data_IF_691105472967
#
_entry.id   IF_691105472967
#
_cell.length_a   1.000
_cell.length_b   1.000
_cell.length_c   1.000
_cell.angle_alpha   90.00
_cell.angle_beta   90.00
_cell.angle_gamma   90.00
#
_symmetry.space_group_name_H-M   'P 1'
#
loop_
_entity.id
_entity.type
_entity.pdbx_description
1 polymer ?
#
# COMPACT_ATOMS: atom_id res chain seq x y z
N UNK A 1 -7.76 0.94 -51.29
CA UNK A 1 -9.59 1.32 -50.49
C UNK A 1 -9.69 0.94 -49.13
N UNK A 2 -9.26 0.19 -48.76
CA UNK A 2 -9.71 -0.27 -47.01
C UNK A 2 -8.62 0.57 -46.26
N UNK A 3 -7.14 0.01 -46.53
CA UNK A 3 -6.42 1.08 -46.00
C UNK A 3 -6.81 2.45 -45.34
N UNK A 4 -7.54 3.49 -46.25
CA UNK A 4 -7.72 4.75 -46.60
C UNK A 4 -8.74 5.04 -45.36
N UNK A 5 -9.79 3.87 -45.64
CA UNK A 5 -10.91 4.04 -44.84
C UNK A 5 -10.56 3.23 -43.22
N UNK A 6 -9.55 2.12 -43.27
CA UNK A 6 -9.40 2.25 -41.55
C UNK A 6 -8.60 3.53 -40.95
N UNK A 7 -6.99 4.13 -41.74
CA UNK A 7 -6.78 5.29 -41.74
C UNK A 7 -8.11 6.22 -40.97
N UNK A 8 -9.25 6.60 -41.76
CA UNK A 8 -10.18 7.72 -41.69
C UNK A 8 -10.60 7.32 -40.35
N UNK A 9 -10.85 6.10 -40.14
CA UNK A 9 -11.51 5.74 -38.88
C UNK A 9 -10.74 5.68 -37.68
N UNK A 10 -9.71 5.54 -37.83
CA UNK A 10 -8.38 5.62 -36.75
C UNK A 10 -8.18 7.75 -36.35
N UNK A 11 -8.59 8.28 -37.54
CA UNK A 11 -8.40 10.01 -37.19
C UNK A 11 -9.89 10.45 -36.43
N UNK A 12 -11.05 9.95 -37.05
CA UNK A 12 -11.97 9.80 -36.64
C UNK A 12 -12.31 9.45 -35.31
N UNK A 13 -11.80 8.50 -34.80
CA UNK A 13 -11.63 8.32 -32.97
C UNK A 13 -10.87 9.04 -32.26
N UNK A 14 -9.52 9.66 -32.67
CA UNK A 14 -8.79 10.49 -32.54
C UNK A 14 -9.45 11.86 -31.86
N UNK A 15 -9.88 12.38 -33.01
CA UNK A 15 -10.74 13.43 -32.68
C UNK A 15 -11.93 13.96 -32.37
N UNK A 16 -12.51 12.54 -32.45
CA UNK A 16 -13.95 12.62 -31.45
C UNK A 16 -14.23 11.54 -30.31
N UNK A 17 -12.98 11.70 -29.61
CA UNK A 17 -13.26 10.79 -28.13
C UNK A 17 -14.56 11.10 -27.44
N UNK A 18 -15.23 9.19 -27.50
CA UNK A 18 -16.44 9.53 -26.94
C UNK A 18 -16.88 10.00 -25.50
N UNK A 19 -17.49 10.96 -25.13
CA UNK A 19 -17.75 11.13 -23.90
C UNK A 19 -18.25 9.94 -22.72
N UNK A 20 -17.23 9.32 -22.13
CA UNK A 20 -17.76 8.56 -21.29
C UNK A 20 -18.33 9.13 -20.67
N UNK A 21 -19.72 8.91 -20.29
CA UNK A 21 -21.22 9.84 -19.58
C UNK A 21 -20.40 9.11 -18.37
N UNK A 22 -20.16 9.72 -17.14
CA UNK A 22 -20.21 9.52 -15.83
C UNK A 22 -21.59 9.29 -15.46
N UNK A 23 -21.53 7.94 -14.78
CA UNK A 23 -23.00 7.92 -13.92
C UNK A 23 -23.02 9.20 -13.19
N UNK A 24 -23.64 10.30 -13.02
CA UNK A 24 -24.43 10.88 -11.81
C UNK A 24 -25.19 10.15 -11.01
N UNK A 25 -24.56 9.60 -10.01
CA UNK A 25 -25.56 8.84 -9.50
C UNK A 25 -25.19 10.41 -7.86
N UNK A 26 -26.14 10.89 -7.95
CA UNK A 26 -27.08 11.27 -6.91
C UNK A 26 -28.59 10.75 -6.16
N UNK A 27 -28.00 10.70 -4.82
CA UNK A 27 -29.37 10.42 -3.77
C UNK A 27 -30.03 9.05 -3.87
N UNK A 28 -30.23 8.46 -2.74
CA UNK A 28 -31.21 8.02 -1.86
C UNK A 28 -31.67 6.78 -2.34
N UNK A 29 -31.17 5.56 -1.98
CA UNK A 29 -31.62 4.84 -1.73
C UNK A 29 -31.73 4.06 -0.03
N UNK A 30 -33.21 3.77 -0.04
CA UNK A 30 -33.23 3.23 0.90
C UNK A 30 -32.74 2.14 1.55
N UNK A 31 -32.13 1.16 2.14
CA UNK A 31 -30.67 0.08 2.65
C UNK A 31 -32.23 -0.60 3.70
N UNK A 32 -32.62 -0.77 2.58
CA UNK A 32 -33.75 -2.27 3.51
C UNK A 32 -32.87 -3.78 3.83
N UNK A 33 -32.44 -4.18 5.29
CA UNK A 33 -31.64 -5.00 5.67
C UNK A 33 -32.43 -6.04 5.49
N UNK A 34 -32.35 -7.22 4.48
CA UNK A 34 -32.71 -8.82 5.14
C UNK A 34 -31.38 -8.99 5.53
N UNK A 35 -31.35 -9.80 6.68
CA UNK A 35 -30.35 -10.71 7.16
C UNK A 35 -30.33 -12.29 6.86
N UNK A 36 -29.77 -12.77 5.85
CA UNK A 36 -29.61 -14.36 6.06
C UNK A 36 -28.23 -14.53 5.59
N UNK A 37 -26.96 -14.12 6.33
CA UNK A 37 -25.99 -14.99 6.48
C UNK A 37 -25.09 -14.59 7.30
N UNK A 38 -25.25 -14.70 8.45
CA UNK A 38 -25.35 -14.40 10.17
C UNK A 38 -23.77 -15.30 9.91
N UNK A 39 -22.44 -14.56 9.48
CA UNK A 39 -21.19 -15.30 9.97
C UNK A 39 -20.77 -14.97 11.59
N UNK A 40 -20.99 -15.91 12.47
CA UNK A 40 -20.12 -16.11 13.91
C UNK A 40 -18.88 -15.45 13.77
N UNK A 41 -19.23 -14.18 14.67
CA UNK A 41 -17.67 -12.82 14.84
C UNK A 41 -18.35 -11.50 14.40
N UNK A 42 -19.06 -11.00 13.83
CA UNK A 42 -20.04 -9.87 13.79
C UNK A 42 -20.08 -9.13 15.31
N UNK A 43 -19.57 -8.76 16.20
CA UNK A 43 -19.69 -7.86 16.98
C UNK A 43 -20.07 -6.14 16.66
N UNK A 44 -21.90 -5.84 17.24
CA UNK A 44 -22.26 -4.80 16.54
C UNK A 44 -21.72 -4.19 17.91
N UNK A 45 -20.60 -2.95 17.71
CA UNK A 45 -20.56 -1.87 19.04
C UNK A 45 -21.18 -0.91 18.32
N UNK A 46 -21.84 -0.06 19.34
CA UNK A 46 -22.46 0.74 19.06
C UNK A 46 -22.10 2.42 19.84
N UNK A 47 -21.19 2.57 19.32
CA UNK A 47 -20.58 3.98 20.32
C UNK A 47 -21.42 5.06 20.25
N UNK A 48 -22.09 5.37 21.52
CA UNK A 48 -22.71 5.82 22.69
C UNK A 48 -22.70 7.49 22.32
N UNK A 49 -21.90 8.37 20.84
CA UNK A 49 -21.85 9.00 20.70
C UNK A 49 -22.71 10.16 19.78
N UNK A 50 -23.71 9.24 19.51
CA UNK A 50 -24.83 9.25 18.66
C UNK A 50 -26.09 9.74 19.03
N UNK A 51 -26.30 9.70 19.96
CA UNK A 51 -27.47 9.38 20.55
C UNK A 51 -28.10 10.75 21.43
N UNK A 52 -27.66 12.04 21.42
CA UNK A 52 -27.73 13.07 21.94
C UNK A 52 -28.80 14.10 21.40
N UNK A 53 -30.12 13.93 21.24
CA UNK A 53 -31.01 15.16 20.60
C UNK A 53 -30.63 16.48 20.69
N UNK A 54 -30.80 17.37 19.22
CA UNK A 54 -29.97 18.42 19.40
C UNK A 54 -30.14 19.15 19.92
N UNK A 55 -29.85 20.31 20.80
CA UNK A 55 -30.12 21.33 22.14
C UNK A 55 -30.91 22.24 21.23
N UNK A 56 -32.05 22.41 21.79
CA UNK A 56 -32.74 23.52 21.59
C UNK A 56 -32.56 24.99 22.03
N UNK A 57 -32.33 25.71 21.13
CA UNK A 57 -32.12 27.07 21.62
C UNK A 57 -32.35 28.40 22.62
N UNK A 58 -31.79 28.55 23.59
CA UNK A 58 -32.90 29.14 24.55
C UNK A 58 -33.17 30.98 24.36
N UNK A 59 -33.89 31.14 24.41
CA UNK A 59 -34.71 32.71 23.95
C UNK A 59 -33.87 33.28 24.98
N UNK A 60 -33.89 34.64 24.40
CA UNK A 60 -33.27 35.64 25.82
C UNK A 60 -34.26 36.30 26.80
N UNK A 61 -33.80 36.41 27.76
CA UNK A 61 -34.52 37.43 28.46
C UNK A 61 -33.42 37.12 30.07
N UNK A 62 -34.21 38.36 30.35
CA UNK A 62 -32.62 39.63 31.63
C UNK A 62 -32.89 39.39 33.07
N UNK A 63 -31.77 39.61 33.70
CA UNK A 63 -31.34 40.07 35.20
C UNK A 63 -32.43 39.72 35.95
N UNK A 64 -32.03 38.89 37.36
CA UNK A 64 -31.88 40.18 38.30
C UNK A 64 -31.09 39.20 39.53
N UNK A 65 -30.22 39.73 40.07
CA UNK A 65 -29.16 38.80 41.22
C UNK A 65 -29.40 37.74 42.01
N UNK A 66 -28.18 37.51 42.81
CA UNK A 66 -27.68 36.99 43.95
C UNK A 66 -28.60 35.93 44.60
N UNK A 67 -28.29 34.76 44.33
CA UNK A 67 -27.44 33.87 45.77
C UNK A 67 -26.63 32.98 45.60
N UNK A 68 -25.32 32.74 46.17
CA UNK A 68 -24.53 32.02 46.04
C UNK A 68 -24.32 30.66 46.68
N UNK A 69 -24.44 29.70 45.46
CA UNK A 69 -24.50 28.61 45.85
C UNK A 69 -23.09 28.20 45.44
N UNK A 70 -22.16 27.47 46.31
CA UNK A 70 -20.99 26.65 46.71
C UNK A 70 -20.57 26.31 44.95
N UNK A 71 -19.32 26.19 44.62
CA UNK A 71 -18.60 25.62 43.70
C UNK A 71 -18.33 24.12 43.98
N UNK A 72 -18.90 23.42 43.04
CA UNK A 72 -18.54 21.66 43.57
C UNK A 72 -17.58 21.34 42.56
N UNK A 73 -16.77 22.06 42.06
CA UNK A 73 -15.35 21.72 41.49
C UNK A 73 -14.82 21.79 42.71
N UNK A 74 -14.02 20.37 43.10
CA UNK A 74 -13.38 19.91 43.94
C UNK A 74 -12.34 20.39 43.92
N UNK A 75 -11.50 21.29 45.05
CA UNK A 75 -9.70 22.12 44.41
C UNK A 75 -9.23 20.94 44.10
N UNK A 76 -8.18 21.52 43.49
CA UNK A 76 -7.05 20.50 42.89
C UNK A 76 -6.04 19.63 44.14
N UNK A 77 -6.69 18.60 44.13
CA UNK A 77 -5.62 17.43 44.81
C UNK A 77 -4.75 17.22 44.04
N UNK A 78 -3.06 17.91 43.89
CA UNK A 78 -2.08 18.06 44.06
C UNK A 78 -1.88 16.44 43.36
N UNK A 79 -1.88 15.68 42.25
CA UNK A 79 -1.26 14.70 41.63
C UNK A 79 -0.42 14.48 42.14
N UNK A 80 -0.14 13.37 43.54
CA UNK A 80 1.08 12.79 43.84
C UNK A 80 1.31 11.40 42.76
N UNK A 81 2.84 11.73 42.35
CA UNK A 81 3.13 10.74 41.02
C UNK A 81 2.81 9.12 41.91
N UNK A 82 1.96 8.43 41.27
CA UNK A 82 1.50 7.05 41.74
C UNK A 82 2.52 6.36 41.57
N UNK A 83 3.10 6.31 42.30
CA UNK A 83 3.90 4.58 42.18
C UNK A 83 3.78 3.55 41.69
N UNK A 84 3.40 3.02 40.38
CA UNK A 84 3.19 1.93 39.69
C UNK A 84 4.19 1.39 39.87
N UNK A 85 4.63 0.42 41.00
CA UNK A 85 5.37 -0.78 41.13
C UNK A 85 4.78 -1.64 40.16
N UNK A 86 4.61 -1.85 39.15
CA UNK A 86 4.59 -2.85 38.34
C UNK A 86 5.38 -3.65 37.88
N UNK A 87 5.80 -4.89 38.23
CA UNK A 87 7.46 -5.52 37.52
C UNK A 87 6.58 -5.44 35.91
N UNK A 88 7.79 -4.63 34.95
CA UNK A 88 7.81 -5.37 34.00
C UNK A 88 8.30 -6.17 33.26
N UNK A 89 7.14 -7.12 33.65
CA UNK A 89 7.57 -8.56 33.20
C UNK A 89 7.66 -8.16 31.86
N UNK A 90 8.72 -8.41 31.08
CA UNK A 90 9.26 -7.99 29.78
C UNK A 90 8.81 -9.95 29.85
N UNK A 91 7.73 -10.08 29.04
CA UNK A 91 7.65 -11.75 28.48
C UNK A 91 9.20 -11.97 27.18
N UNK A 92 10.13 -12.63 27.71
CA UNK A 92 10.86 -12.73 27.02
C UNK A 92 10.72 -13.07 26.23
N UNK A 93 10.92 -12.68 24.43
CA UNK A 93 10.06 -13.24 23.04
C UNK A 93 10.72 -14.38 23.00
N UNK A 94 11.53 -15.17 23.56
CA UNK A 94 12.04 -16.62 23.77
C UNK A 94 10.59 -17.86 24.33
N UNK A 95 9.76 -17.29 24.52
CA UNK A 95 8.97 -18.40 25.12
C UNK A 95 7.63 -18.18 25.20
N UNK A 96 7.66 -18.19 23.76
CA UNK A 96 5.94 -18.72 23.31
C UNK A 96 5.61 -20.20 23.24
N UNK A 97 4.67 -20.96 23.59
CA UNK A 97 4.87 -22.55 23.85
C UNK A 97 4.47 -22.74 22.24
N UNK A 98 5.21 -22.98 21.24
CA UNK A 98 5.41 -22.74 19.74
C UNK A 98 6.28 -22.50 18.70
N UNK A 99 7.00 -21.67 19.42
CA UNK A 99 8.48 -21.65 18.60
C UNK A 99 9.77 -22.38 18.81
N UNK A 100 9.36 -23.69 18.05
CA UNK A 100 9.58 -24.83 17.40
C UNK A 100 10.66 -23.78 16.86
N UNK A 101 11.85 -23.63 16.50
CA UNK A 101 13.00 -22.70 15.87
C UNK A 101 12.39 -22.90 14.28
N UNK A 102 11.62 -22.35 13.78
CA UNK A 102 11.05 -22.11 12.50
C UNK A 102 12.43 -21.58 11.57
N UNK A 103 13.22 -22.69 10.60
CA UNK A 103 14.05 -22.23 10.14
C UNK A 103 13.85 -21.62 8.93
N UNK A 104 13.40 -19.71 9.46
CA UNK A 104 13.03 -18.97 8.17
C UNK A 104 13.74 -19.01 7.08
N UNK A 105 15.21 -19.74 6.74
CA UNK A 105 16.23 -19.71 5.63
C UNK A 105 15.80 -20.87 4.92
N UNK A 106 15.31 -21.88 5.62
CA UNK A 106 15.26 -23.53 5.02
C UNK A 106 13.87 -23.00 4.10
N UNK A 107 12.41 -22.54 4.65
CA UNK A 107 11.79 -22.20 4.37
C UNK A 107 11.49 -21.27 2.83
N UNK A 108 12.23 -20.40 3.44
CA UNK A 108 12.90 -19.75 2.05
C UNK A 108 13.22 -20.16 1.27
N UNK A 109 14.61 -21.33 1.02
CA UNK A 109 14.85 -21.98 0.06
C UNK A 109 13.95 -22.79 -0.58
N UNK A 110 12.97 -23.58 0.58
CA UNK A 110 11.85 -24.18 -0.46
C UNK A 110 10.64 -23.60 -1.25
N UNK A 111 10.57 -22.07 -0.72
CA UNK A 111 9.74 -21.42 -1.13
C UNK A 111 10.46 -20.93 -2.72
N UNK A 112 11.43 -20.96 -2.86
CA UNK A 112 12.50 -20.69 -4.07
C UNK A 112 12.52 -21.63 -4.71
N UNK A 113 12.86 -23.22 -4.55
CA UNK A 113 12.75 -23.95 -5.09
C UNK A 113 11.67 -24.44 -6.21
N UNK A 114 10.33 -23.82 -5.57
CA UNK A 114 8.75 -24.15 -5.69
C UNK A 114 8.09 -23.45 -6.65
N UNK A 115 8.61 -21.80 -6.48
CA UNK A 115 7.74 -20.56 -7.16
C UNK A 115 9.14 -19.85 -7.73
N UNK A 116 10.88 -20.21 -7.68
CA UNK A 116 11.58 -19.60 -8.50
C UNK A 116 11.67 -18.29 -7.89
N UNK A 117 11.93 -17.44 -8.99
CA UNK A 117 12.03 -15.87 -8.86
C UNK A 117 10.80 -15.02 -8.63
N UNK A 118 9.04 -15.68 -8.26
CA UNK A 118 8.03 -15.38 -7.77
C UNK A 118 7.97 -15.31 -6.47
N UNK A 119 9.00 -16.24 -5.85
CA UNK A 119 9.07 -16.38 -4.35
C UNK A 119 8.90 -14.84 -3.41
N UNK A 120 9.60 -13.77 -4.26
CA UNK A 120 10.40 -12.71 -3.78
C UNK A 120 9.03 -11.54 -4.11
N UNK A 121 8.03 -11.96 -4.96
CA UNK A 121 7.06 -11.02 -5.11
C UNK A 121 6.49 -10.90 -4.16
N UNK A 122 6.07 -11.73 -2.67
CA UNK A 122 5.74 -11.42 -1.47
C UNK A 122 6.29 -11.15 -0.51
N UNK A 123 7.26 -11.05 -0.72
CA UNK A 123 8.27 -10.73 0.55
C UNK A 123 8.46 -8.91 0.95
N UNK A 124 7.61 -8.39 0.45
CA UNK A 124 7.34 -7.07 0.60
C UNK A 124 8.48 -6.14 0.47
N UNK A 125 8.69 -4.96 0.51
CA UNK A 125 9.89 -3.99 1.01
C UNK A 125 10.34 -3.29 2.13
N UNK A 126 11.55 -3.33 2.42
CA UNK A 126 12.16 -2.41 3.60
C UNK A 126 12.57 -0.97 3.28
N UNK A 127 12.11 -0.23 4.72
CA UNK A 127 11.67 1.28 4.58
C UNK A 127 13.19 1.79 3.65
N UNK A 128 14.42 1.05 3.36
CA UNK A 128 15.53 1.50 3.20
C UNK A 128 15.05 1.08 1.65
N UNK A 129 14.75 0.18 1.25
CA UNK A 129 14.58 0.25 -0.29
C UNK A 129 13.62 1.48 -0.48
N UNK A 130 12.22 1.56 -0.08
CA UNK A 130 11.70 2.46 -0.17
C UNK A 130 12.37 3.72 -0.31
N UNK A 131 12.90 4.19 0.50
CA UNK A 131 13.77 5.51 0.72
C UNK A 131 14.30 5.77 -0.77
N UNK A 132 15.57 4.55 -0.91
CA UNK A 132 15.97 4.65 -2.10
C UNK A 132 15.26 4.92 -3.41
N UNK A 133 14.36 4.19 -3.49
CA UNK A 133 13.27 4.62 -4.50
C UNK A 133 13.21 5.85 -4.75
N UNK A 134 12.72 6.55 -3.97
CA UNK A 134 12.31 8.12 -3.68
C UNK A 134 13.69 9.19 -3.90
N UNK A 135 14.56 8.69 -2.87
CA UNK A 135 15.57 9.31 -3.83
C UNK A 135 15.98 9.49 -4.96
N UNK A 136 16.55 8.50 -5.89
CA UNK A 136 16.48 8.16 -7.16
C UNK A 136 15.43 8.82 -8.36
N UNK A 137 14.28 9.17 -7.78
CA UNK A 137 13.12 9.49 -8.29
C UNK A 137 12.99 11.21 -7.99
N UNK A 138 13.94 11.51 -6.81
CA UNK A 138 14.24 12.75 -6.52
C UNK A 138 15.40 13.50 -6.94
N UNK A 139 16.63 12.88 -6.99
CA UNK A 139 17.93 13.43 -7.91
C UNK A 139 18.32 12.17 -8.92
N UNK A 140 18.64 12.43 -10.05
CA UNK A 140 19.37 11.92 -10.94
C UNK A 140 21.06 11.82 -10.55
N UNK A 141 21.15 10.56 -10.91
CA UNK A 141 22.38 9.75 -10.77
C UNK A 141 22.74 9.43 -9.02
N UNK A 142 21.38 8.39 -8.57
CA UNK A 142 21.90 8.06 -7.17
C UNK A 142 22.57 7.02 -7.40
N UNK A 143 23.33 6.72 -6.00
CA UNK A 143 24.57 5.71 -5.91
C UNK A 143 23.87 4.34 -6.62
N UNK A 144 22.46 4.06 -6.12
CA UNK A 144 22.23 3.03 -6.17
C UNK A 144 20.78 3.19 -7.09
N UNK A 145 20.63 3.40 -8.14
CA UNK A 145 19.66 3.41 -9.49
C UNK A 145 19.02 2.56 -9.65
N UNK A 146 20.22 1.57 -9.71
CA UNK A 146 19.66 0.14 -10.13
C UNK A 146 18.82 -0.77 -9.18
N UNK A 147 19.36 -0.21 -7.59
CA UNK A 147 18.21 -1.37 -6.68
C UNK A 147 16.56 -0.63 -7.01
N UNK A 148 16.93 0.85 -6.70
CA UNK A 148 16.01 1.89 -6.75
C UNK A 148 15.03 1.29 -7.99
N UNK A 149 15.44 0.91 -9.12
CA UNK A 149 14.56 1.24 -10.47
C UNK A 149 14.03 -0.66 -9.94
N UNK A 150 14.77 -1.69 -9.46
CA UNK A 150 13.97 -2.77 -9.33
C UNK A 150 12.65 -2.93 -8.27
N UNK A 151 12.74 -1.84 -7.21
CA UNK A 151 11.81 -1.76 -5.95
C UNK A 151 10.95 -0.93 -7.17
N UNK A 152 11.12 0.19 -7.86
CA UNK A 152 10.32 0.67 -8.90
C UNK A 152 9.29 -0.45 -9.68
N UNK A 153 10.07 -1.24 -10.43
CA UNK A 153 9.60 -2.27 -11.23
C UNK A 153 8.63 -2.89 -10.40
N UNK A 154 8.86 -3.89 -9.17
CA UNK A 154 7.88 -4.12 -8.76
C UNK A 154 6.77 -3.91 -7.87
N UNK A 155 6.89 -2.41 -7.86
CA UNK A 155 5.80 -1.53 -7.38
C UNK A 155 4.91 -0.65 -8.77
N UNK A 156 5.53 -1.13 -9.96
CA UNK A 156 4.89 0.33 -11.07
C UNK A 156 3.07 0.40 -11.13
N UNK A 157 2.97 -1.18 -10.29
CA UNK A 157 1.02 -1.10 -10.51
C UNK A 157 0.70 -1.09 -9.27
N UNK A 158 0.89 -0.24 -8.13
CA UNK A 158 0.60 -0.09 -7.01
C UNK A 158 0.29 1.16 -6.94
N UNK A 159 -0.48 1.87 -5.81
CA UNK A 159 -0.94 3.41 -5.53
C UNK A 159 0.13 4.01 -5.30
N UNK A 160 1.26 3.45 -4.76
CA UNK A 160 2.72 4.32 -4.07
C UNK A 160 3.94 5.13 -5.45
N UNK A 161 3.68 4.48 -6.41
CA UNK A 161 4.63 4.76 -7.21
C UNK A 161 3.57 5.63 -8.95
N UNK A 162 2.24 5.36 -8.31
CA UNK A 162 1.11 7.03 -8.55
C UNK A 162 1.63 7.56 -8.01
N UNK A 163 0.92 7.82 -6.63
CA UNK A 163 1.11 9.04 -5.85
C UNK A 163 2.71 9.81 -6.20
N UNK A 164 3.34 9.25 -6.18
CA UNK A 164 4.71 9.45 -6.20
C UNK A 164 5.02 10.22 -8.05
N UNK A 165 4.47 9.38 -8.91
CA UNK A 165 4.30 9.94 -10.08
C UNK A 165 3.43 11.41 -10.51
N UNK A 166 2.49 11.12 -9.84
CA UNK A 166 1.43 12.51 -9.28
C UNK A 166 2.65 14.11 -9.14
N UNK A 167 3.23 13.62 -8.34
CA UNK A 167 3.59 14.93 -7.63
C UNK A 167 4.35 15.87 -8.81
N UNK A 168 5.39 15.47 -9.33
CA UNK A 168 5.46 16.01 -10.91
C UNK A 168 5.66 15.11 -12.08
N UNK A 169 5.66 16.04 -13.32
CA UNK A 169 5.54 15.06 -14.54
C UNK A 169 7.09 14.51 -15.21
N UNK A 170 7.71 15.43 -14.14
CA UNK A 170 8.96 15.03 -14.13
C UNK A 170 9.91 13.93 -13.27
N UNK A 171 8.94 13.82 -12.16
CA UNK A 171 9.13 12.47 -11.62
C UNK A 171 8.34 11.70 -12.43
N UNK A 172 7.42 11.57 -12.85
CA UNK A 172 6.67 10.29 -13.20
C UNK A 172 7.34 10.11 -14.39
N UNK A 173 8.84 10.95 -15.43
CA UNK A 173 9.12 10.37 -16.65
C UNK A 173 10.31 9.55 -16.04
N UNK A 174 10.75 10.03 -15.02
CA UNK A 174 12.08 9.95 -14.41
C UNK A 174 11.61 7.84 -13.89
N UNK A 175 10.53 7.92 -13.58
CA UNK A 175 10.13 6.65 -12.67
C UNK A 175 10.20 5.99 -14.37
N UNK A 176 9.57 5.98 -14.92
CA UNK A 176 9.20 5.32 -16.89
C UNK A 176 10.58 5.11 -17.04
N UNK A 177 11.70 6.30 -16.79
CA UNK A 177 13.08 5.80 -17.00
C UNK A 177 14.09 4.50 -16.86
N UNK A 178 13.77 4.59 -15.43
CA UNK A 178 14.11 3.43 -14.45
C UNK A 178 13.63 2.29 -14.69
N UNK A 179 12.56 1.96 -14.81
CA UNK A 179 11.99 1.03 -14.95
C UNK A 179 11.99 0.13 -16.16
N UNK A 180 12.36 1.50 -17.57
CA UNK A 180 12.71 0.84 -18.68
C UNK A 180 14.32 0.10 -18.66
N UNK A 181 14.80 0.93 -17.88
CA UNK A 181 16.48 0.91 -17.73
C UNK A 181 16.03 -0.56 -17.49
N UNK A 182 15.59 -0.88 -15.88
CA UNK A 182 15.63 -2.54 -15.25
C UNK A 182 15.61 -3.31 -16.36
N UNK A 183 14.30 -2.81 -17.48
CA UNK A 183 13.52 -4.07 -17.91
C UNK A 183 14.84 -4.91 -18.84
N UNK A 184 15.25 -3.56 -19.27
CA UNK A 184 16.63 -3.68 -20.36
C UNK A 184 17.67 -4.37 -19.76
N UNK A 185 17.84 -4.34 -18.33
CA UNK A 185 18.84 -5.25 -17.91
C UNK A 185 18.58 -6.84 -17.64
N UNK A 186 17.76 -6.73 -17.31
CA UNK A 186 16.69 -8.60 -17.52
C UNK A 186 17.06 -8.90 -18.64
N UNK A 187 16.09 -8.08 -19.82
CA UNK A 187 16.22 -8.92 -21.17
C UNK A 187 17.70 -9.31 -21.25
N UNK A 188 18.82 -8.63 -21.06
CA UNK A 188 20.42 -9.01 -21.72
C UNK A 188 21.00 -9.92 -20.11
N UNK A 189 20.70 -10.05 -19.30
CA UNK A 189 20.81 -11.13 -18.20
C UNK A 189 20.19 -12.55 -18.92
N UNK A 190 19.07 -12.54 -19.27
CA UNK A 190 18.57 -13.56 -19.73
C UNK A 190 19.06 -14.28 -20.63
N UNK A 191 19.29 -13.37 -21.64
CA UNK A 191 20.17 -13.61 -23.24
C UNK A 191 21.43 -14.63 -22.60
N UNK A 192 22.30 -13.86 -21.83
CA UNK A 192 23.49 -13.99 -21.48
C UNK A 192 23.29 -15.86 -20.47
N UNK A 193 22.49 -15.75 -19.62
CA UNK A 193 22.44 -16.99 -18.61
C UNK A 193 21.83 -18.13 -19.72
N UNK A 194 21.03 -17.75 -21.24
CA UNK A 194 20.77 -18.79 -22.34
C UNK A 194 22.01 -19.41 -23.34
N UNK A 195 22.86 -18.17 -23.76
CA UNK A 195 23.70 -18.98 -23.91
C UNK A 195 24.59 -19.69 -23.65
N UNK A 196 24.90 -19.53 -22.23
CA UNK A 196 25.76 -20.38 -21.25
C UNK A 196 24.90 -21.50 -21.33
N UNK A 197 23.93 -21.53 -20.89
CA UNK A 197 23.44 -23.12 -21.30
C UNK A 197 23.35 -24.12 -22.59
N UNK A 198 23.47 -23.39 -23.38
CA UNK A 198 24.04 -24.35 -24.84
C UNK A 198 25.03 -23.95 -25.47
N UNK A 199 26.12 -23.30 -24.96
CA UNK A 199 27.62 -23.65 -24.93
C UNK A 199 28.06 -24.94 -24.17
N UNK A 200 27.93 -25.76 -23.23
CA UNK A 200 28.28 -27.00 -22.82
C UNK A 200 27.75 -27.61 -23.81
N UNK A 201 26.41 -27.61 -24.39
CA UNK A 201 25.90 -28.93 -25.43
C UNK A 201 26.97 -29.31 -26.24
N UNK A 202 27.89 -30.44 -26.25
CA UNK A 202 29.00 -31.01 -27.59
C UNK A 202 27.65 -31.92 -28.05
N UNK A 203 27.22 -31.77 -29.46
CA UNK A 203 27.06 -33.09 -30.08
C UNK A 203 27.83 -33.97 -30.58
N UNK A 204 28.88 -33.66 -30.52
CA UNK A 204 30.17 -34.76 -31.18
C UNK A 204 30.41 -35.48 -30.21
N UNK A 205 30.17 -35.53 -28.87
CA UNK A 205 30.25 -36.49 -28.17
C UNK A 205 28.98 -37.50 -27.34
N UNK A 206 28.15 -37.21 -28.27
CA UNK A 206 27.06 -38.46 -28.81
C UNK A 206 27.06 -39.45 -30.35
N UNK A 207 28.07 -38.79 -30.83
CA UNK A 207 28.21 -39.50 -32.09
C UNK A 207 29.48 -39.94 -32.13
N UNK A 208 29.99 -40.82 -31.33
CA UNK A 208 31.35 -41.33 -30.58
C UNK A 208 30.82 -42.43 -30.22
#
# INVERSE_FOLDING_TARGET
>A
MLAIVVALYFLYRLAFPKKTELPKSNENIPKKRNDETSIVGQSRVVLGYRSQPPPTPATASKSDNSEEKADTFAEENASEPMEIDVPAEYENESEEPGNEDVDTNEEAEELRQTLGSEAELAAGFSYEEMDLAVEAVSQPESENEAEAAEVLYRLEHTECVEQLAAVSPEKALRIKSLISLHVQSIELTDEENRIEDTSDFNIADFLS
#
